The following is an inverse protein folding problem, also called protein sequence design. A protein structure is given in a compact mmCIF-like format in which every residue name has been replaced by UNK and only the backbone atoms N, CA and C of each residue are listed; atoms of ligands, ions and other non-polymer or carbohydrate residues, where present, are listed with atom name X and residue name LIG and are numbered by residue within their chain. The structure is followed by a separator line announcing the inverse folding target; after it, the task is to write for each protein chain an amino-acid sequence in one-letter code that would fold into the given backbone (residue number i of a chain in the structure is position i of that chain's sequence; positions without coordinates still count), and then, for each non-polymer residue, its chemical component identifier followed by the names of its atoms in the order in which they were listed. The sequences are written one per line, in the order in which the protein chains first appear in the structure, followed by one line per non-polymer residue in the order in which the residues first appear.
data_IF_564001830123
#
_entry.id   IF_564001830123
#
_cell.length_a   1.000
_cell.length_b   1.000
_cell.length_c   1.000
_cell.angle_alpha   90.00
_cell.angle_beta   90.00
_cell.angle_gamma   90.00
#
_symmetry.space_group_name_H-M   'P 1'
#
loop_
_entity.id
_entity.type
_entity.pdbx_description
1 polymer ?
#
# COMPACT_ATOMS: atom_id res chain seq x y z
N UNK A 1 -24.49 -30.26 22.89
CA UNK A 1 -23.18 -30.57 21.22
C UNK A 1 -24.00 -30.22 19.81
N UNK A 2 -25.37 -30.19 19.84
CA UNK A 2 -26.21 -30.01 19.14
C UNK A 2 -26.53 -28.48 18.51
N UNK A 3 -26.52 -27.64 19.72
CA UNK A 3 -26.74 -25.71 19.68
C UNK A 3 -25.52 -25.21 19.19
N UNK A 4 -24.13 -26.17 19.29
CA UNK A 4 -23.32 -25.28 18.56
C UNK A 4 -22.87 -26.09 17.57
N UNK A 5 -23.44 -27.08 16.60
CA UNK A 5 -23.68 -27.95 15.51
C UNK A 5 -24.42 -26.79 14.80
N UNK A 6 -25.52 -26.69 15.42
CA UNK A 6 -26.31 -25.39 14.82
C UNK A 6 -25.56 -23.85 14.51
N UNK A 7 -24.78 -23.44 15.13
CA UNK A 7 -24.33 -22.18 15.34
C UNK A 7 -22.86 -22.39 14.62
N UNK A 8 -21.89 -23.31 13.86
CA UNK A 8 -21.28 -23.64 13.49
C UNK A 8 -21.70 -23.63 12.21
N UNK A 9 -23.12 -24.42 11.50
CA UNK A 9 -23.89 -24.07 10.44
C UNK A 9 -23.65 -22.64 10.10
N UNK A 10 -24.39 -22.11 11.01
CA UNK A 10 -24.80 -20.69 10.97
C UNK A 10 -23.95 -20.10 10.66
N UNK A 11 -22.40 -20.02 11.02
CA UNK A 11 -21.23 -19.24 10.61
C UNK A 11 -20.93 -19.21 9.29
N UNK A 12 -21.02 -20.68 8.89
CA UNK A 12 -20.45 -21.03 7.60
C UNK A 12 -21.09 -20.65 6.94
N UNK A 13 -22.49 -20.10 6.49
CA UNK A 13 -23.34 -19.59 6.33
C UNK A 13 -23.29 -18.13 5.63
N UNK A 14 -22.36 -17.77 6.48
CA UNK A 14 -21.80 -16.26 6.33
C UNK A 14 -20.29 -16.08 5.74
N UNK A 15 -19.83 -17.07 5.40
CA UNK A 15 -18.45 -16.60 4.59
C UNK A 15 -19.06 -16.93 3.42
N UNK A 16 -20.03 -17.38 2.78
CA UNK A 16 -19.96 -17.23 1.50
C UNK A 16 -20.05 -15.86 0.29
N UNK A 17 -20.07 -14.84 0.99
CA UNK A 17 -19.86 -13.31 0.46
C UNK A 17 -18.61 -13.27 -0.30
N UNK A 18 -18.73 -14.32 -1.43
CA UNK A 18 -17.52 -14.06 -2.44
C UNK A 18 -17.66 -13.25 -3.63
N UNK A 19 -17.49 -11.70 -3.37
CA UNK A 19 -17.35 -10.68 -3.96
C UNK A 19 -16.84 -10.98 -4.73
N UNK A 20 -17.39 -10.84 -6.24
CA UNK A 20 -17.00 -10.93 -7.68
C UNK A 20 -16.04 -9.60 -7.83
N UNK A 21 -14.75 -9.66 -7.39
CA UNK A 21 -13.65 -8.94 -7.59
C UNK A 21 -13.70 -8.99 -8.95
N UNK A 22 -13.77 -7.41 -9.29
CA UNK A 22 -13.10 -7.34 -11.21
C UNK A 22 -11.57 -6.81 -10.77
N UNK A 23 -10.76 -7.42 -11.58
CA UNK A 23 -9.44 -7.27 -11.67
C UNK A 23 -9.37 -5.64 -12.12
N UNK A 24 -8.71 -4.66 -10.97
CA UNK A 24 -8.37 -3.19 -11.51
C UNK A 24 -7.49 -3.31 -11.70
N UNK A 25 -7.07 -2.89 -13.37
CA UNK A 25 -5.63 -2.72 -14.15
C UNK A 25 -5.01 -2.14 -12.76
N UNK A 26 -4.43 -2.11 -12.88
CA UNK A 26 -2.52 -1.67 -11.83
C UNK A 26 -2.40 -0.25 -12.46
N UNK A 27 -3.22 1.01 -11.47
CA UNK A 27 -3.21 2.17 -12.52
C UNK A 27 -1.73 2.26 -12.96
N UNK A 28 -1.92 2.52 -14.28
CA UNK A 28 -0.66 2.28 -15.41
C UNK A 28 0.49 2.16 -14.31
N UNK A 29 1.12 0.88 -14.12
CA UNK A 29 2.82 0.89 -13.84
C UNK A 29 3.08 1.39 -14.89
N UNK A 30 3.95 2.50 -15.16
CA UNK A 30 4.26 3.30 -15.74
C UNK A 30 6.11 2.79 -15.19
N UNK A 31 6.66 1.88 -14.41
CA UNK A 31 7.64 1.84 -14.10
C UNK A 31 8.27 1.21 -14.81
N UNK A 32 9.83 1.96 -13.84
CA UNK A 32 11.31 1.31 -14.61
C UNK A 32 11.16 0.29 -15.02
N UNK A 33 10.57 -0.97 -14.56
CA UNK A 33 10.83 -1.97 -15.26
C UNK A 33 9.64 -2.78 -15.59
N UNK A 34 8.73 -1.79 -16.99
CA UNK A 34 8.47 -2.62 -17.74
C UNK A 34 8.88 -2.78 -18.82
N UNK A 35 9.08 -4.27 -18.89
CA UNK A 35 9.50 -4.78 -20.33
C UNK A 35 8.77 -4.29 -22.21
N UNK A 36 7.51 -3.99 -21.46
CA UNK A 36 6.66 -3.55 -22.72
C UNK A 36 6.58 -2.59 -22.85
N UNK A 37 7.34 -1.07 -22.11
CA UNK A 37 7.57 -0.15 -22.55
C UNK A 37 8.66 0.55 -23.52
N UNK A 38 8.82 1.28 -24.37
CA UNK A 38 9.63 1.47 -24.83
C UNK A 38 10.90 2.29 -23.89
N UNK A 39 11.82 2.17 -23.98
CA UNK A 39 13.11 3.04 -22.96
C UNK A 39 12.96 4.11 -22.82
N UNK A 40 12.39 5.08 -23.52
CA UNK A 40 12.23 6.92 -24.13
C UNK A 40 10.41 6.78 -23.33
N UNK A 41 9.88 5.81 -22.91
CA UNK A 41 8.66 6.08 -22.33
C UNK A 41 8.54 5.36 -20.99
N UNK A 42 9.45 5.06 -20.51
CA UNK A 42 9.55 4.65 -19.16
C UNK A 42 9.91 6.05 -18.19
N UNK A 43 9.36 6.03 -17.03
CA UNK A 43 9.75 7.24 -15.98
C UNK A 43 11.14 7.44 -15.64
N UNK A 44 11.35 8.20 -15.67
CA UNK A 44 13.39 8.09 -15.32
C UNK A 44 12.99 8.79 -14.22
N UNK A 45 14.32 8.49 -13.24
CA UNK A 45 14.28 9.13 -11.50
C UNK A 45 15.13 10.40 -12.37
N UNK A 46 13.97 11.61 -12.16
CA UNK A 46 14.68 13.26 -12.34
C UNK A 46 16.04 13.67 -11.37
N UNK A 47 16.33 12.34 -10.19
CA UNK A 47 17.03 12.43 -9.22
C UNK A 47 17.89 11.13 -8.78
N UNK A 48 19.46 11.41 -8.30
CA UNK A 48 19.99 10.55 -8.18
C UNK A 48 19.07 9.51 -7.02
N UNK A 49 19.20 8.36 -6.51
CA UNK A 49 18.75 7.50 -5.54
C UNK A 49 19.58 7.50 -4.13
N UNK A 50 18.50 7.59 -3.13
CA UNK A 50 19.12 7.85 -1.54
C UNK A 50 19.97 6.31 -1.39
N UNK A 51 21.28 7.04 -0.68
CA UNK A 51 22.26 6.27 -0.18
C UNK A 51 21.51 5.13 0.62
N UNK A 52 21.63 3.92 1.15
CA UNK A 52 21.10 2.71 1.95
C UNK A 52 20.62 3.23 3.13
N UNK A 53 21.75 3.93 3.70
CA UNK A 53 21.89 4.59 4.76
C UNK A 53 20.60 5.30 5.17
N UNK A 54 19.87 5.94 3.51
CA UNK A 54 18.47 6.92 3.89
C UNK A 54 19.11 8.06 3.62
N UNK A 55 18.29 9.25 4.12
CA UNK A 55 18.67 10.44 3.63
C UNK A 55 19.45 11.15 5.18
N UNK A 56 20.77 11.58 5.20
CA UNK A 56 21.45 12.33 6.05
C UNK A 56 20.61 12.69 7.62
N UNK A 57 19.87 13.47 7.12
CA UNK A 57 18.63 13.98 8.21
C UNK A 57 18.14 12.76 9.19
N UNK A 58 17.81 11.58 8.48
CA UNK A 58 17.25 10.74 9.09
C UNK A 58 17.82 10.11 10.44
N UNK A 59 19.50 10.02 10.18
CA UNK A 59 20.55 9.27 10.66
C UNK A 59 19.93 9.72 12.72
N UNK A 60 20.01 10.52 12.59
CA UNK A 60 19.43 11.18 14.01
C UNK A 60 18.25 10.47 14.51
N UNK A 61 17.08 9.86 13.75
CA UNK A 61 16.07 8.69 14.20
C UNK A 61 16.67 7.93 14.87
N UNK A 62 18.10 7.04 14.45
CA UNK A 62 18.36 6.07 14.67
C UNK A 62 17.96 5.45 16.22
N UNK A 63 17.81 4.82 16.78
CA UNK A 63 17.57 4.29 18.11
C UNK A 63 16.75 4.77 18.80
N UNK A 64 15.62 5.77 18.03
CA UNK A 64 14.85 6.34 19.30
C UNK A 64 13.47 6.23 18.92
N UNK A 65 12.53 5.80 20.25
CA UNK A 65 11.28 5.69 20.36
C UNK A 65 10.72 6.89 19.91
N UNK A 66 9.71 7.02 19.08
CA UNK A 66 8.72 7.77 18.65
C UNK A 66 7.15 7.69 18.59
N UNK A 67 6.50 8.63 18.98
CA UNK A 67 5.00 8.34 19.51
C UNK A 67 4.40 8.60 17.82
N UNK A 68 3.49 7.92 17.54
CA UNK A 68 3.04 8.39 16.37
C UNK A 68 1.72 9.36 16.54
N UNK A 69 2.33 10.54 16.33
CA UNK A 69 1.16 11.57 16.08
C UNK A 69 0.47 11.48 14.39
N UNK A 70 -0.96 11.58 14.66
CA UNK A 70 -1.62 11.53 13.37
C UNK A 70 -1.41 13.02 13.01
N UNK A 71 -0.18 12.77 12.16
CA UNK A 71 -0.31 14.16 10.82
C UNK A 71 -1.22 13.81 9.89
N UNK A 72 -2.92 14.61 10.61
CA UNK A 72 -3.70 15.23 9.88
C UNK A 72 -3.04 15.71 8.64
N UNK A 73 -3.62 15.45 7.45
CA UNK A 73 -3.18 15.57 6.16
C UNK A 73 -4.03 16.63 5.65
N UNK A 74 -2.92 18.05 5.42
CA UNK A 74 -3.64 19.18 5.26
C UNK A 74 -3.70 18.91 3.80
N UNK A 75 -5.38 18.71 3.44
CA UNK A 75 -6.26 18.65 2.82
C UNK A 75 -6.36 19.82 1.87
N UNK A 76 -5.77 20.30 0.89
CA UNK A 76 -6.68 21.23 -0.13
C UNK A 76 -5.26 22.51 1.01
N UNK A 77 -4.17 23.48 -0.35
CA UNK A 77 -4.61 23.66 -1.09
C UNK A 77 -6.01 24.37 -1.76
N UNK A 78 -6.70 25.10 -0.88
CA UNK A 78 -7.13 26.06 -1.23
C UNK A 78 -7.51 27.37 -1.43
N UNK A 79 -6.76 27.60 -2.31
CA UNK A 79 -7.82 28.28 -3.46
C UNK A 79 -9.04 29.04 -2.64
#
# INVERSE_FOLDING_TARGET
TSAYLLKLLIIMSFIDNRGKMKIVEEPNTFGLNNQLLSQNSRLQAKISPSPVSGPPHLHRLAGKCFNYIEATSVTSAQL
#
